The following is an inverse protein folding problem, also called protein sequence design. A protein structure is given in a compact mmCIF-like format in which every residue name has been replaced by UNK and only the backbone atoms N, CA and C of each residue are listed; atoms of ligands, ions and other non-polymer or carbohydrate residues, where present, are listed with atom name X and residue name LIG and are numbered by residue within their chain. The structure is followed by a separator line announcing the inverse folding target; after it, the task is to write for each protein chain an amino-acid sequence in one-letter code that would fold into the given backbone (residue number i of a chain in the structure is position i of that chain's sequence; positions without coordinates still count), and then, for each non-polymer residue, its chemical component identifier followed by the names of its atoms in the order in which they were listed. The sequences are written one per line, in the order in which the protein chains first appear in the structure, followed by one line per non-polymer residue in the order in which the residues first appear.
data_IF_292903952297
#
_entry.id   IF_292903952297
#
_cell.length_a   1.000
_cell.length_b   1.000
_cell.length_c   1.000
_cell.angle_alpha   90.00
_cell.angle_beta   90.00
_cell.angle_gamma   90.00
#
_symmetry.space_group_name_H-M   'P 1'
#
loop_
_entity.id
_entity.type
_entity.pdbx_description
1 polymer ?
#
# COMPACT_ATOMS: atom_id res chain seq x y z
N UNK A 1 -2.80 36.78 -58.55
CA UNK A 1 -1.97 37.56 -57.50
C UNK A 1 -2.64 36.91 -56.13
N UNK A 2 -4.37 37.63 -56.07
CA UNK A 2 -4.93 36.91 -55.21
C UNK A 2 -4.60 35.79 -54.48
N UNK A 3 -4.86 34.31 -55.39
CA UNK A 3 -5.26 33.53 -55.31
C UNK A 3 -3.39 32.91 -54.64
N UNK A 4 -2.64 33.29 -54.89
CA UNK A 4 -0.78 33.21 -54.75
C UNK A 4 -0.80 33.45 -53.13
N UNK A 5 -1.24 34.84 -52.88
CA UNK A 5 -1.02 35.30 -51.65
C UNK A 5 -1.98 34.79 -50.70
N UNK A 6 -3.26 34.08 -50.80
CA UNK A 6 -3.58 33.22 -49.99
C UNK A 6 -3.32 31.94 -49.91
N UNK A 7 -2.33 31.08 -50.66
CA UNK A 7 -2.14 29.94 -50.86
C UNK A 7 -0.71 30.28 -50.12
N UNK A 8 -0.02 31.67 -50.00
CA UNK A 8 1.45 31.61 -49.19
C UNK A 8 1.45 32.34 -47.97
N UNK A 9 -0.60 32.55 -47.75
CA UNK A 9 -0.56 32.89 -46.02
C UNK A 9 -1.06 31.37 -45.53
N UNK A 10 -1.69 30.56 -46.45
CA UNK A 10 -2.41 29.11 -45.60
C UNK A 10 -0.94 28.57 -45.84
N UNK A 11 0.12 28.30 -46.27
CA UNK A 11 1.08 27.69 -46.39
C UNK A 11 2.33 28.18 -44.84
N UNK A 12 2.60 29.44 -44.80
CA UNK A 12 3.05 30.10 -43.62
C UNK A 12 2.14 29.52 -42.42
N UNK A 13 0.91 30.17 -42.51
CA UNK A 13 0.02 29.32 -41.06
C UNK A 13 0.01 28.16 -40.75
N UNK A 14 0.19 27.21 -41.15
CA UNK A 14 0.77 25.86 -41.26
C UNK A 14 1.91 25.40 -40.51
N UNK A 15 3.10 26.89 -40.88
CA UNK A 15 4.48 26.52 -40.64
C UNK A 15 4.53 27.00 -39.45
N UNK A 16 3.55 27.76 -38.94
CA UNK A 16 3.72 28.56 -37.57
C UNK A 16 3.06 27.56 -37.04
N UNK A 17 2.17 26.97 -37.07
CA UNK A 17 1.35 26.03 -36.43
C UNK A 17 2.01 24.93 -35.79
N UNK A 18 3.15 23.97 -37.10
CA UNK A 18 3.82 23.05 -36.58
C UNK A 18 4.66 23.40 -36.02
N UNK A 19 5.59 24.85 -36.01
CA UNK A 19 6.83 25.31 -35.57
C UNK A 19 6.02 25.08 -33.70
N UNK A 20 4.99 25.77 -33.65
CA UNK A 20 4.54 25.86 -32.00
C UNK A 20 4.15 24.62 -31.71
N UNK A 21 3.49 23.66 -31.99
CA UNK A 21 3.28 22.24 -32.08
C UNK A 21 4.35 21.35 -31.57
N UNK A 22 5.32 21.70 -32.25
CA UNK A 22 6.74 20.91 -31.90
C UNK A 22 7.35 21.33 -30.73
N UNK A 23 7.86 22.64 -30.49
CA UNK A 23 8.07 23.50 -29.71
C UNK A 23 7.67 23.19 -27.82
N UNK A 24 6.03 22.91 -28.18
CA UNK A 24 5.09 22.50 -26.92
C UNK A 24 5.39 21.39 -26.86
N UNK A 25 5.54 20.06 -27.66
CA UNK A 25 6.20 19.00 -27.21
C UNK A 25 7.45 18.45 -26.90
N UNK A 26 8.30 19.91 -27.31
CA UNK A 26 10.10 19.96 -26.58
C UNK A 26 9.97 20.01 -25.24
N UNK A 27 9.21 21.11 -24.92
CA UNK A 27 8.54 21.86 -23.69
C UNK A 27 8.16 20.86 -22.57
N UNK A 28 6.96 20.40 -22.97
CA UNK A 28 6.37 19.00 -22.47
C UNK A 28 7.27 18.03 -21.46
N UNK A 29 8.51 17.64 -22.89
CA UNK A 29 9.26 16.28 -22.02
C UNK A 29 10.40 16.88 -21.06
N UNK A 30 10.38 18.51 -21.91
CA UNK A 30 11.75 19.02 -20.72
C UNK A 30 11.37 19.22 -19.56
N UNK A 31 9.57 19.42 -19.40
CA UNK A 31 8.87 19.49 -17.81
C UNK A 31 8.86 18.18 -17.23
N UNK A 32 8.88 17.45 -17.91
CA UNK A 32 8.57 15.96 -17.98
C UNK A 32 9.79 15.83 -17.05
N UNK A 33 10.82 15.71 -17.39
CA UNK A 33 12.56 15.45 -16.97
C UNK A 33 12.68 16.47 -15.92
N UNK A 34 12.37 17.34 -15.94
CA UNK A 34 12.50 18.28 -14.73
C UNK A 34 11.89 17.64 -13.67
N UNK A 35 10.57 17.62 -13.58
CA UNK A 35 9.72 16.97 -12.53
C UNK A 35 10.14 15.42 -11.71
N UNK A 36 10.66 14.65 -12.95
CA UNK A 36 11.08 13.19 -12.54
C UNK A 36 12.57 13.45 -11.85
N UNK A 37 13.34 14.77 -12.16
CA UNK A 37 14.71 14.95 -11.26
C UNK A 37 14.13 15.54 -9.85
N UNK A 38 13.29 15.79 -9.56
CA UNK A 38 12.09 16.84 -8.34
C UNK A 38 11.33 15.53 -7.53
N UNK A 39 11.76 14.44 -8.27
CA UNK A 39 11.22 13.21 -7.78
C UNK A 39 9.59 13.43 -7.62
N UNK A 40 8.73 14.29 -8.29
CA UNK A 40 7.14 14.58 -8.77
C UNK A 40 6.70 13.53 -9.36
N UNK A 41 6.95 12.31 -9.23
CA UNK A 41 6.37 11.14 -10.26
C UNK A 41 4.95 11.59 -10.89
N UNK A 42 4.03 11.30 -10.43
CA UNK A 42 2.48 11.31 -10.69
C UNK A 42 2.67 12.75 -11.84
N UNK A 43 3.33 14.06 -11.22
CA UNK A 43 3.38 15.15 -12.40
C UNK A 43 3.95 14.75 -13.71
N UNK A 44 5.43 14.02 -13.40
CA UNK A 44 6.14 13.72 -14.49
C UNK A 44 5.46 12.98 -15.88
N UNK A 45 5.21 11.96 -14.64
CA UNK A 45 3.96 11.02 -15.80
C UNK A 45 3.23 11.63 -16.86
N UNK A 46 2.28 12.74 -16.05
CA UNK A 46 1.12 12.70 -16.79
C UNK A 46 1.80 13.95 -18.28
N UNK A 47 3.24 14.58 -18.12
CA UNK A 47 3.95 15.21 -18.41
C UNK A 47 4.27 14.59 -19.50
N UNK A 48 5.11 12.88 -19.52
CA UNK A 48 5.39 12.24 -20.39
C UNK A 48 3.96 11.88 -21.52
N UNK A 49 3.05 11.37 -20.25
CA UNK A 49 1.79 11.20 -21.87
C UNK A 49 1.49 12.01 -22.02
N UNK A 50 1.39 13.34 -21.75
CA UNK A 50 1.61 14.62 -22.77
C UNK A 50 2.41 14.61 -24.12
N UNK A 51 3.63 14.40 -23.95
CA UNK A 51 4.55 14.90 -24.70
C UNK A 51 4.29 13.08 -25.54
N UNK A 52 4.05 11.97 -25.24
CA UNK A 52 4.20 11.30 -25.79
C UNK A 52 3.05 11.66 -26.81
N UNK A 53 1.52 11.92 -26.99
CA UNK A 53 0.50 11.82 -27.72
C UNK A 53 1.38 12.99 -28.81
N UNK A 54 1.49 14.08 -28.22
CA UNK A 54 2.27 15.61 -28.74
C UNK A 54 3.07 15.06 -29.70
N UNK A 55 4.22 14.12 -29.59
CA UNK A 55 4.97 13.72 -31.09
C UNK A 55 4.45 12.57 -31.59
N UNK A 56 3.95 11.76 -31.28
CA UNK A 56 2.89 10.65 -32.18
C UNK A 56 2.17 11.42 -32.57
N UNK A 57 1.50 12.39 -32.79
CA UNK A 57 0.50 12.97 -33.60
C UNK A 57 2.11 13.89 -34.88
N UNK A 58 3.07 13.99 -34.49
CA UNK A 58 4.07 14.64 -35.21
C UNK A 58 4.81 13.98 -35.67
N UNK A 59 4.42 12.18 -35.94
CA UNK A 59 5.20 11.44 -36.17
C UNK A 59 7.02 11.16 -35.88
N UNK A 60 7.41 11.79 -34.57
CA UNK A 60 8.85 11.90 -34.22
C UNK A 60 8.76 10.39 -33.10
N UNK A 61 9.36 9.46 -33.37
CA UNK A 61 8.76 7.72 -33.26
C UNK A 61 10.20 8.15 -32.18
N UNK A 62 11.06 8.54 -32.36
CA UNK A 62 12.09 8.45 -31.30
C UNK A 62 11.88 9.58 -30.03
N UNK A 63 11.26 10.12 -29.71
CA UNK A 63 10.55 10.79 -29.00
C UNK A 63 9.53 10.73 -28.15
N UNK A 64 8.60 10.06 -28.97
CA UNK A 64 7.29 9.57 -28.66
C UNK A 64 7.67 8.30 -28.07
N UNK A 65 8.69 7.32 -28.35
CA UNK A 65 8.75 6.30 -27.26
C UNK A 65 9.56 6.50 -26.50
N UNK A 66 10.84 7.43 -25.93
CA UNK A 66 11.36 7.71 -25.38
C UNK A 66 10.32 8.19 -24.30
N UNK A 67 9.41 8.76 -24.02
CA UNK A 67 8.14 9.13 -23.73
C UNK A 67 7.20 8.56 -23.14
N UNK A 68 6.87 7.38 -23.87
CA UNK A 68 6.08 6.15 -23.59
C UNK A 68 6.76 5.00 -22.74
N UNK A 69 8.16 5.04 -22.92
CA UNK A 69 8.53 4.52 -21.91
C UNK A 69 9.15 4.99 -20.75
N UNK A 70 9.42 6.25 -21.19
CA UNK A 70 9.54 7.01 -19.15
C UNK A 70 8.03 6.69 -18.54
N UNK A 71 7.14 7.01 -19.57
CA UNK A 71 5.69 7.07 -18.37
C UNK A 71 5.25 5.73 -18.19
N UNK A 72 5.70 4.99 -19.07
CA UNK A 72 5.27 3.16 -18.53
C UNK A 72 6.07 2.87 -17.25
N UNK A 73 7.23 2.87 -17.17
CA UNK A 73 8.26 2.92 -15.90
C UNK A 73 7.57 3.37 -15.07
N UNK A 74 6.67 4.82 -14.83
CA UNK A 74 6.19 5.73 -13.79
C UNK A 74 5.47 4.56 -13.25
N UNK A 75 4.14 4.25 -14.68
CA UNK A 75 3.11 3.43 -14.18
C UNK A 75 3.30 2.14 -13.17
N UNK A 76 4.66 1.44 -14.20
CA UNK A 76 5.22 0.45 -13.03
C UNK A 76 5.58 0.95 -11.73
N UNK A 77 6.49 1.40 -11.99
CA UNK A 77 6.95 2.22 -10.22
C UNK A 77 5.73 2.47 -8.97
N UNK A 78 4.35 2.53 -9.83
CA UNK A 78 3.05 2.81 -8.81
C UNK A 78 2.28 1.58 -8.97
N UNK A 79 3.12 0.46 -9.36
CA UNK A 79 2.33 -0.77 -9.78
C UNK A 79 0.86 -0.70 -10.82
N UNK A 80 0.91 -0.13 -11.12
CA UNK A 80 -0.36 0.30 -12.16
C UNK A 80 0.14 -0.42 -14.25
N UNK A 81 0.60 -2.04 -13.47
CA UNK A 81 1.34 -2.77 -14.48
C UNK A 81 0.44 -2.78 -16.02
N UNK A 82 -0.98 -2.93 -15.78
CA UNK A 82 -1.92 -3.08 -17.06
C UNK A 82 -1.68 -1.74 -17.73
N UNK A 83 -1.74 -0.80 -16.89
CA UNK A 83 -1.35 0.47 -18.01
C UNK A 83 0.03 0.79 -18.46
N UNK A 84 1.25 0.25 -17.54
CA UNK A 84 2.72 0.55 -17.92
C UNK A 84 2.18 -0.55 -19.62
N UNK A 85 2.21 -2.15 -19.82
CA UNK A 85 2.15 -2.68 -20.34
C UNK A 85 1.05 -2.06 -21.39
N UNK A 86 0.10 -2.02 -21.60
CA UNK A 86 -0.88 -1.12 -22.84
C UNK A 86 -0.34 -0.12 -23.41
N UNK A 87 0.34 1.02 -22.62
CA UNK A 87 0.74 2.16 -23.47
C UNK A 87 2.48 1.75 -24.19
N UNK A 88 3.23 0.74 -23.21
CA UNK A 88 4.18 -0.23 -24.55
C UNK A 88 3.72 -0.94 -25.44
N UNK A 89 2.27 -1.45 -25.70
CA UNK A 89 1.74 -1.68 -26.54
C UNK A 89 1.66 -0.54 -27.48
N UNK A 90 1.13 -0.05 -27.43
CA UNK A 90 0.65 1.44 -28.46
C UNK A 90 2.43 2.21 -28.45
N UNK A 91 3.18 2.26 -28.28
CA UNK A 91 4.47 2.29 -28.41
C UNK A 91 5.27 1.45 -29.48
N UNK A 92 4.40 0.30 -29.19
CA UNK A 92 5.21 -0.97 -30.15
C UNK A 92 4.19 -0.58 -31.34
N UNK A 93 3.47 -0.22 -31.45
CA UNK A 93 2.44 0.08 -32.50
C UNK A 93 2.58 1.16 -33.35
N UNK A 94 3.15 2.32 -32.86
CA UNK A 94 3.31 3.75 -33.16
C UNK A 94 5.07 3.59 -33.93
N UNK A 95 6.21 2.46 -33.20
CA UNK A 95 7.48 2.05 -33.93
C UNK A 95 7.15 1.36 -35.06
N UNK A 96 6.06 0.40 -35.33
CA UNK A 96 5.89 -0.30 -36.51
C UNK A 96 4.83 0.29 -37.34
N UNK A 97 4.29 1.62 -37.76
CA UNK A 97 3.79 2.54 -38.54
C UNK A 97 4.73 3.40 -38.92
N UNK A 98 5.78 3.86 -37.76
CA UNK A 98 6.90 4.10 -38.73
C UNK A 98 8.05 3.76 -39.51
N UNK A 99 8.18 2.44 -38.96
CA UNK A 99 8.81 1.26 -40.34
C UNK A 99 8.22 1.36 -41.45
N UNK A 100 6.87 0.73 -41.78
CA UNK A 100 5.96 0.63 -42.59
C UNK A 100 6.34 1.89 -43.29
N UNK A 101 5.96 3.24 -42.77
CA UNK A 101 6.30 4.82 -43.78
C UNK A 101 7.62 4.68 -43.80
N UNK A 102 8.55 4.64 -43.20
CA UNK A 102 9.98 4.79 -43.58
C UNK A 102 10.67 3.89 -44.63
N UNK A 103 10.40 2.85 -44.35
CA UNK A 103 10.95 1.50 -45.16
C UNK A 103 12.08 1.16 -44.45
N UNK A 104 11.96 1.77 -43.48
CA UNK A 104 13.59 1.52 -42.32
C UNK A 104 13.10 0.61 -40.77
N UNK A 105 14.07 -0.59 -40.75
CA UNK A 105 13.75 -1.25 -39.13
C UNK A 105 14.08 -0.01 -37.94
N UNK A 106 13.44 -0.13 -37.13
CA UNK A 106 14.06 0.78 -35.78
C UNK A 106 14.43 -0.14 -34.77
N UNK A 107 15.65 -0.34 -34.78
CA UNK A 107 15.84 -1.81 -33.22
C UNK A 107 16.00 -0.92 -32.23
N UNK A 108 16.71 0.07 -32.17
CA UNK A 108 17.03 1.09 -30.83
C UNK A 108 15.50 1.09 -30.49
N UNK A 109 14.68 1.95 -30.99
CA UNK A 109 13.30 1.76 -30.23
C UNK A 109 12.54 1.05 -29.65
N UNK A 110 12.59 -0.72 -30.68
CA UNK A 110 12.40 -1.77 -30.15
C UNK A 110 12.91 -1.81 -29.06
N UNK A 111 14.39 -2.04 -28.85
CA UNK A 111 15.26 -2.33 -27.96
C UNK A 111 14.22 -1.61 -26.02
N UNK A 112 14.65 0.01 -26.31
CA UNK A 112 13.61 0.65 -25.26
C UNK A 112 12.57 0.04 -24.86
N UNK A 113 11.70 -0.58 -25.72
CA UNK A 113 10.24 -1.29 -25.49
C UNK A 113 10.38 -2.42 -24.51
N UNK A 114 10.96 -3.13 -25.22
CA UNK A 114 11.43 -4.75 -24.76
C UNK A 114 12.03 -4.89 -23.66
N UNK A 115 13.24 -3.74 -23.19
CA UNK A 115 13.83 -3.26 -21.82
C UNK A 115 12.79 -3.37 -21.12
N UNK A 116 11.83 -2.30 -21.12
CA UNK A 116 11.08 -2.01 -19.70
C UNK A 116 10.02 -3.09 -19.48
N UNK A 117 9.70 -3.74 -20.55
CA UNK A 117 8.85 -4.27 -20.49
C UNK A 117 9.23 -6.40 -20.08
N UNK A 118 10.73 -6.27 -20.23
CA UNK A 118 11.05 -7.24 -19.12
C UNK A 118 11.40 -6.72 -17.99
N UNK A 119 11.85 -5.99 -17.21
CA UNK A 119 11.77 -4.89 -16.40
C UNK A 119 10.73 -5.14 -15.54
N UNK A 120 9.33 -5.11 -15.87
CA UNK A 120 8.21 -5.35 -15.45
C UNK A 120 7.88 -6.92 -15.24
N UNK A 121 8.15 -7.70 -15.93
CA UNK A 121 8.41 -8.84 -16.33
C UNK A 121 9.24 -9.84 -14.80
N UNK A 122 10.55 -8.68 -14.82
CA UNK A 122 11.04 -9.15 -13.53
C UNK A 122 10.72 -8.85 -12.25
N UNK A 123 10.26 -7.79 -11.78
CA UNK A 123 9.26 -7.13 -11.15
C UNK A 123 8.12 -8.18 -10.39
N UNK A 124 7.25 -8.83 -11.59
CA UNK A 124 6.36 -9.49 -11.35
C UNK A 124 6.61 -10.76 -11.32
N UNK A 125 8.14 -11.05 -10.84
CA UNK A 125 8.50 -12.38 -10.87
C UNK A 125 8.17 -13.85 -11.61
N UNK A 126 8.06 -12.82 -12.87
CA UNK A 126 7.28 -14.10 -13.49
C UNK A 126 8.43 -14.75 -14.98
N UNK A 127 9.38 -15.62 -14.31
CA UNK A 127 10.39 -15.57 -15.34
C UNK A 127 10.15 -16.30 -16.90
N UNK A 128 8.86 -16.65 -16.97
CA UNK A 128 8.92 -17.31 -18.25
C UNK A 128 9.17 -16.09 -19.25
N UNK A 129 7.60 -15.01 -19.00
CA UNK A 129 7.74 -14.09 -19.78
C UNK A 129 9.16 -12.89 -19.79
N UNK A 130 9.70 -13.23 -18.44
CA UNK A 130 10.65 -12.28 -18.40
C UNK A 130 12.17 -12.93 -19.50
N UNK A 131 11.63 -14.27 -19.58
CA UNK A 131 13.06 -15.06 -20.57
C UNK A 131 12.75 -14.81 -21.98
N UNK A 132 11.49 -14.94 -22.13
CA UNK A 132 10.99 -14.48 -23.74
C UNK A 132 10.88 -12.56 -24.01
N UNK A 133 10.70 -11.97 -23.23
CA UNK A 133 11.23 -10.59 -23.63
C UNK A 133 12.87 -10.49 -23.61
N UNK A 134 13.56 -11.08 -22.68
CA UNK A 134 15.24 -11.36 -22.98
C UNK A 134 15.49 -11.74 -24.08
N UNK A 135 14.89 -12.44 -24.91
CA UNK A 135 15.78 -13.24 -26.40
C UNK A 135 15.11 -12.37 -27.21
N UNK A 136 13.71 -11.32 -27.15
CA UNK A 136 13.52 -10.50 -28.04
C UNK A 136 14.62 -9.49 -27.68
N UNK A 137 15.29 -8.99 -26.54
CA UNK A 137 15.88 -7.70 -26.65
C UNK A 137 17.46 -7.96 -27.01
N UNK A 138 17.50 -9.68 -26.94
CA UNK A 138 19.06 -9.44 -28.01
C UNK A 138 18.67 -9.82 -29.38
N UNK A 139 17.84 -10.21 -30.05
CA UNK A 139 17.70 -10.24 -31.15
C UNK A 139 17.79 -8.63 -31.68
N UNK A 140 17.31 -7.56 -30.72
CA UNK A 140 16.94 -5.92 -31.42
C UNK A 140 18.24 -5.30 -30.58
N UNK A 141 18.63 -6.06 -29.76
CA UNK A 141 20.11 -5.49 -29.56
C UNK A 141 21.68 -5.81 -31.01
N UNK A 142 20.95 -6.83 -30.92
CA UNK A 142 22.37 -7.33 -32.60
C UNK A 142 21.71 -6.91 -34.05
N UNK A 143 20.27 -6.53 -33.88
CA UNK A 143 19.79 -6.32 -35.35
C UNK A 143 20.40 -4.31 -35.67
N UNK A 144 20.52 -3.85 -34.17
CA UNK A 144 20.87 -2.39 -34.09
C UNK A 144 22.38 -2.38 -33.63
N UNK A 145 23.42 -2.77 -33.98
CA UNK A 145 24.96 -2.85 -33.98
C UNK A 145 25.55 -1.67 -33.24
N UNK A 146 24.65 -1.18 -31.75
CA UNK A 146 25.28 -0.35 -31.29
C UNK A 146 25.78 -0.55 -29.90
N UNK A 147 26.70 -0.06 -29.82
CA UNK A 147 27.50 -0.70 -28.89
C UNK A 147 27.01 -0.61 -27.27
N UNK A 148 26.30 0.60 -27.05
CA UNK A 148 25.87 1.58 -25.87
C UNK A 148 24.99 0.30 -25.62
N UNK A 149 24.00 -0.06 -26.45
CA UNK A 149 23.00 -1.36 -26.53
C UNK A 149 23.48 -2.16 -26.49
N UNK A 150 24.24 -2.68 -26.56
CA UNK A 150 24.86 -3.90 -26.16
C UNK A 150 25.43 -3.49 -24.69
N UNK A 151 26.04 -2.85 -24.50
CA UNK A 151 26.57 -3.19 -23.15
C UNK A 151 24.86 -2.80 -22.24
N UNK A 152 24.17 -1.99 -22.64
CA UNK A 152 23.10 -1.88 -21.67
C UNK A 152 22.37 -3.36 -21.65
N UNK A 153 22.70 -4.03 -22.95
CA UNK A 153 21.73 -5.98 -22.92
C UNK A 153 22.70 -6.84 -21.71
N UNK A 154 24.07 -6.27 -21.79
CA UNK A 154 24.18 -7.22 -20.48
C UNK A 154 24.58 -7.24 -19.30
N UNK A 155 23.98 -5.72 -18.90
CA UNK A 155 23.18 -5.14 -17.71
C UNK A 155 22.46 -5.74 -17.65
N UNK A 156 21.55 -5.54 -17.98
CA UNK A 156 19.93 -5.94 -18.49
C UNK A 156 19.66 -7.83 -18.38
N UNK A 157 20.74 -8.56 -18.59
CA UNK A 157 20.80 -9.87 -18.72
C UNK A 157 21.70 -10.22 -17.41
N UNK A 158 22.13 -9.91 -16.88
CA UNK A 158 23.00 -9.75 -15.95
C UNK A 158 21.86 -9.35 -14.50
N UNK A 159 21.25 -8.57 -14.37
CA UNK A 159 19.92 -8.18 -13.73
C UNK A 159 18.87 -9.56 -13.58
N UNK A 160 18.31 -9.56 -14.58
CA UNK A 160 17.62 -11.13 -15.11
C UNK A 160 17.98 -12.51 -14.37
N UNK A 161 19.20 -12.15 -14.50
CA UNK A 161 19.59 -14.20 -13.80
C UNK A 161 19.94 -13.87 -12.57
N UNK A 162 20.35 -12.61 -12.11
CA UNK A 162 20.78 -12.53 -10.46
C UNK A 162 18.85 -12.31 -9.42
N UNK A 163 18.87 -11.95 -10.62
CA UNK A 163 16.80 -11.63 -9.38
C UNK A 163 16.05 -13.20 -9.77
N UNK A 164 16.55 -14.23 -10.65
CA UNK A 164 16.15 -15.47 -10.74
C UNK A 164 16.90 -16.29 -10.15
N UNK A 165 17.99 -16.41 -8.96
CA UNK A 165 18.84 -16.92 -8.30
C UNK A 165 19.97 -17.16 -9.51
N UNK A 166 20.17 -17.31 -10.83
CA UNK A 166 21.18 -17.63 -11.65
C UNK A 166 22.34 -17.12 -11.50
N UNK A 167 22.93 -17.26 -10.24
CA UNK A 167 24.11 -15.68 -9.56
C UNK A 167 25.36 -15.99 -10.85
N UNK A 168 25.86 -17.51 -11.32
CA UNK A 168 26.67 -17.86 -11.64
C UNK A 168 26.68 -16.74 -13.50
N UNK A 169 25.16 -17.17 -14.30
CA UNK A 169 25.23 -16.31 -15.33
C UNK A 169 25.41 -15.36 -15.41
N UNK A 170 24.66 -14.52 -14.00
CA UNK A 170 24.76 -13.26 -13.61
C UNK A 170 26.39 -12.69 -14.02
N UNK A 171 26.85 -13.28 -13.14
CA UNK A 171 28.54 -12.83 -12.87
C UNK A 171 29.03 -12.85 -14.20
N UNK A 172 28.62 -13.61 -15.22
CA UNK A 172 29.34 -14.18 -16.77
C UNK A 172 29.27 -12.66 -17.36
N UNK A 173 27.91 -12.19 -17.74
CA UNK A 173 27.70 -11.02 -17.93
C UNK A 173 27.88 -9.65 -17.41
N UNK A 174 28.06 -9.14 -15.86
CA UNK A 174 28.31 -8.30 -15.54
C UNK A 174 30.35 -8.35 -15.67
N UNK A 175 30.73 -9.64 -15.68
CA UNK A 175 32.44 -9.11 -15.66
C UNK A 175 32.86 -8.84 -17.26
N UNK A 176 31.71 -9.75 -17.96
CA UNK A 176 32.43 -9.02 -19.49
C UNK A 176 31.96 -7.94 -19.51
N UNK A 177 30.97 -6.88 -18.93
CA UNK A 177 30.46 -5.79 -19.17
C UNK A 177 31.77 -4.64 -18.30
N UNK A 178 32.05 -5.25 -17.20
CA UNK A 178 33.18 -4.63 -16.47
C UNK A 178 34.67 -5.05 -17.21
N UNK A 179 35.05 -5.96 -18.11
CA UNK A 179 35.94 -6.37 -19.04
C UNK A 179 36.20 -5.40 -19.99
N UNK A 180 35.29 -4.75 -20.76
CA UNK A 180 34.78 -4.05 -21.62
C UNK A 180 35.48 -2.74 -21.47
N UNK A 181 34.91 -1.95 -20.46
CA UNK A 181 35.18 -0.96 -19.81
C UNK A 181 36.27 -0.79 -19.03
N UNK A 182 36.82 -1.45 -18.33
CA UNK A 182 38.49 -1.65 -18.47
C UNK A 182 39.54 -1.41 -19.39
N UNK A 183 38.94 -2.61 -20.50
CA UNK A 183 39.81 -2.31 -22.09
C UNK A 183 40.04 -0.96 -22.62
N UNK A 184 38.81 -0.32 -22.69
CA UNK A 184 38.35 0.72 -23.22
C UNK A 184 38.89 1.92 -22.50
N UNK A 185 39.64 2.04 -20.56
CA UNK A 185 40.08 2.31 -20.04
C UNK A 185 38.92 3.93 -19.20
N UNK A 186 38.00 3.44 -19.54
CA UNK A 186 36.51 4.11 -18.85
C UNK A 186 36.18 3.74 -17.13
N UNK A 187 37.09 3.97 -16.92
CA UNK A 187 36.59 3.95 -15.22
C UNK A 187 35.74 4.33 -14.45
N UNK A 188 35.27 4.84 -14.70
CA UNK A 188 33.76 5.95 -14.43
C UNK A 188 32.96 4.75 -15.05
N UNK A 189 32.66 4.16 -15.83
CA UNK A 189 31.72 3.30 -16.01
C UNK A 189 32.25 1.94 -15.32
N UNK A 190 33.34 1.53 -15.15
CA UNK A 190 33.72 -0.03 -14.55
C UNK A 190 32.94 0.44 -12.64
N UNK A 191 32.95 2.03 -12.25
CA UNK A 191 32.58 2.22 -11.00
C UNK A 191 31.17 2.25 -11.02
N UNK A 192 30.57 2.61 -11.96
CA UNK A 192 28.88 2.75 -12.17
C UNK A 192 28.46 1.18 -12.11
N UNK A 193 29.08 0.24 -13.28
CA UNK A 193 29.00 -1.33 -13.03
C UNK A 193 29.12 -1.90 -11.69
N UNK A 194 29.79 -1.21 -10.73
CA UNK A 194 30.07 -2.11 -9.62
C UNK A 194 28.82 -1.88 -8.62
N UNK A 195 28.95 -0.34 -8.95
CA UNK A 195 27.56 0.04 -7.79
C UNK A 195 26.67 -0.40 -8.50
N UNK A 196 25.68 -0.44 -9.49
CA UNK A 196 24.63 -0.90 -10.41
C UNK A 196 24.64 -2.43 -9.96
N UNK A 197 25.70 -3.41 -9.63
CA UNK A 197 25.08 -4.43 -9.29
C UNK A 197 24.66 -4.73 -7.52
N UNK A 198 25.54 -3.64 -7.06
CA UNK A 198 25.23 -3.60 -5.58
C UNK A 198 23.68 -3.51 -5.38
N UNK A 199 23.40 -2.61 -6.37
CA UNK A 199 21.61 -2.01 -6.43
C UNK A 199 20.83 -3.42 -7.11
N UNK A 200 21.27 -3.92 -7.58
CA UNK A 200 20.73 -5.01 -8.28
C UNK A 200 20.89 -6.10 -7.27
N UNK A 201 21.63 -6.72 -6.74
CA UNK A 201 21.99 -7.71 -5.64
C UNK A 201 20.87 -7.15 -3.87
N UNK A 202 21.17 -5.77 -4.24
CA UNK A 202 20.39 -5.52 -3.09
C UNK A 202 18.21 -5.88 -3.56
N UNK A 203 18.61 -5.52 -4.43
CA UNK A 203 16.55 -5.52 -5.18
C UNK A 203 16.78 -7.30 -4.81
N UNK A 204 17.37 -8.06 -5.41
CA UNK A 204 17.38 -9.54 -5.47
C UNK A 204 17.20 -10.26 -4.17
N UNK A 205 17.37 -9.17 -2.90
CA UNK A 205 17.94 -9.78 -1.57
C UNK A 205 18.71 -10.58 -1.49
N UNK A 206 20.09 -10.55 -2.22
CA UNK A 206 21.06 -11.44 -2.16
C UNK A 206 22.27 -10.94 -1.47
N UNK A 207 22.22 -10.87 -0.29
CA UNK A 207 23.59 -10.41 0.75
C UNK A 207 24.74 -10.86 0.36
N UNK A 208 24.71 -12.15 -0.26
CA UNK A 208 25.97 -12.72 -0.45
C UNK A 208 26.55 -12.11 -1.53
N UNK A 209 26.06 -11.88 -2.75
CA UNK A 209 26.21 -11.34 -3.65
C UNK A 209 26.80 -9.58 -3.32
N UNK A 210 26.25 -8.97 -2.75
CA UNK A 210 26.08 -8.02 -2.08
C UNK A 210 27.56 -7.81 -1.54
N UNK A 211 28.25 -8.64 -0.42
CA UNK A 211 28.99 -8.39 0.17
C UNK A 211 30.45 -9.13 -0.57
N UNK A 212 30.23 -10.32 -1.67
CA UNK A 212 31.54 -10.23 -2.75
C UNK A 212 31.65 -9.27 -3.88
N UNK A 213 30.56 -8.47 -3.96
CA UNK A 213 30.90 -7.59 -5.24
C UNK A 213 30.92 -5.78 -4.48
N UNK A 214 31.00 -5.50 -3.55
CA UNK A 214 31.70 -4.68 -2.25
C UNK A 214 33.09 -4.80 -2.22
N UNK A 215 33.59 -6.59 -1.75
CA UNK A 215 34.70 -6.60 -1.76
C UNK A 215 35.62 -6.72 -3.25
N UNK A 216 34.90 -7.16 -4.42
CA UNK A 216 35.71 -7.21 -5.89
C UNK A 216 35.62 -5.47 -6.07
N UNK A 217 34.60 -4.40 -5.52
CA UNK A 217 34.77 -2.56 -5.65
C UNK A 217 36.08 -2.33 -5.06
N UNK A 218 35.97 -2.88 -3.83
CA UNK A 218 37.41 -2.17 -2.93
C UNK A 218 38.29 -2.98 -3.66
N UNK A 219 39.35 -4.03 -3.87
CA UNK A 219 40.08 -4.37 -4.66
C UNK A 219 40.24 -3.27 -5.79
N UNK A 220 39.28 -3.96 -6.75
CA UNK A 220 39.50 -2.57 -8.32
C UNK A 220 39.68 -1.24 -7.98
N UNK A 221 39.01 -0.71 -6.50
CA UNK A 221 38.89 0.55 -6.37
C UNK A 221 40.45 0.80 -5.85
N UNK A 222 41.18 0.46 -4.68
CA UNK A 222 42.41 0.25 -4.11
C UNK A 222 43.38 -0.05 -5.65
N UNK A 223 43.37 -0.74 -6.67
CA UNK A 223 44.05 -0.92 -7.84
C UNK A 223 44.33 0.21 -8.50
N UNK A 224 43.43 0.97 -8.37
CA UNK A 224 43.23 1.94 -9.49
C UNK A 224 43.08 3.60 -9.18
N UNK A 225 42.67 3.28 -8.03
CA UNK A 225 42.63 4.53 -6.91
C UNK A 225 43.75 5.06 -5.30
N UNK A 226 44.67 4.51 -6.22
CA UNK A 226 45.57 4.10 -4.26
C UNK A 226 45.94 6.09 -4.26
N UNK A 227 46.06 6.42 -5.43
CA UNK A 227 46.16 7.89 -5.55
C UNK A 227 45.06 9.04 -4.58
N UNK A 228 44.04 8.63 -5.05
CA UNK A 228 42.68 9.65 -4.99
C UNK A 228 41.52 9.41 -3.55
N UNK A 229 42.10 7.55 -3.54
CA UNK A 229 41.07 6.60 -2.66
C UNK A 229 40.54 7.09 -1.04
N UNK A 230 41.04 8.09 -0.86
CA UNK A 230 40.62 8.24 0.77
C UNK A 230 39.46 8.26 0.86
N UNK A 231 39.09 9.87 0.24
CA UNK A 231 37.52 10.64 0.63
C UNK A 231 37.11 9.33 -0.06
N UNK A 232 36.53 9.31 -1.21
CA UNK A 232 35.84 8.10 -2.04
C UNK A 232 35.16 6.92 -1.20
N UNK A 233 36.59 6.02 -0.15
CA UNK A 233 36.16 5.37 0.27
C UNK A 233 35.55 5.32 1.94
N UNK A 234 35.99 6.44 2.14
CA UNK A 234 35.19 7.35 3.48
C UNK A 234 33.75 7.64 3.21
N UNK A 235 33.39 8.11 1.90
CA UNK A 235 32.27 7.97 1.23
C UNK A 235 31.21 6.46 1.06
N UNK A 236 32.08 5.89 0.70
CA UNK A 236 31.57 4.71 0.18
C UNK A 236 31.05 4.10 1.98
N UNK A 237 31.87 3.90 2.72
CA UNK A 237 31.69 3.64 3.97
C UNK A 237 30.90 4.08 4.97
N UNK A 238 30.65 5.55 4.46
CA UNK A 238 29.43 6.34 5.23
C UNK A 238 28.44 5.65 4.86
N UNK A 239 27.77 5.45 3.61
CA UNK A 239 26.93 4.77 2.34
C UNK A 239 26.35 3.53 2.99
N UNK A 240 27.35 2.75 3.29
CA UNK A 240 27.23 1.36 3.74
C UNK A 240 27.00 1.08 5.11
N UNK A 241 27.70 2.06 6.26
CA UNK A 241 27.30 2.16 7.50
C UNK A 241 25.46 2.96 7.36
N UNK A 242 24.96 3.94 6.92
CA UNK A 242 24.15 4.58 6.83
C UNK A 242 22.52 3.19 5.92
N UNK A 243 23.24 2.29 4.83
CA UNK A 243 22.46 1.77 4.66
C UNK A 243 22.48 0.31 6.09
N UNK A 244 23.31 0.33 6.40
CA UNK A 244 22.89 -0.64 7.52
C UNK A 244 22.37 -0.52 8.65
N UNK A 245 22.48 1.04 8.89
CA UNK A 245 21.73 1.56 10.07
C UNK A 245 20.43 1.85 9.36
N UNK A 246 20.22 2.05 8.48
CA UNK A 246 18.85 2.01 7.83
C UNK A 246 18.19 0.73 7.63
N UNK A 247 18.91 -0.68 7.40
CA UNK A 247 18.45 -1.83 7.79
C UNK A 247 17.87 -2.28 9.54
N UNK A 248 18.87 -1.49 10.24
CA UNK A 248 18.41 -1.88 11.63
C UNK A 248 17.41 -1.04 11.83
N UNK A 249 17.09 0.22 11.35
CA UNK A 249 15.77 1.02 11.95
C UNK A 249 15.15 0.40 11.07
N UNK A 250 15.12 0.06 10.05
CA UNK A 250 13.77 -1.21 9.46
C UNK A 250 13.37 -2.07 10.57
N UNK A 251 14.29 -3.15 11.36
CA UNK A 251 14.65 -4.30 11.80
C UNK A 251 13.83 -3.29 13.09
N UNK A 252 14.22 -2.43 13.32
CA UNK A 252 13.73 -1.98 15.23
C UNK A 252 12.30 -1.09 14.77
N UNK A 253 11.80 -1.11 13.61
CA UNK A 253 10.79 -0.66 13.43
C UNK A 253 9.63 -1.60 12.97
N UNK A 254 9.79 -2.46 12.59
CA UNK A 254 9.35 -3.96 12.09
C UNK A 254 9.22 -4.35 13.29
N UNK A 255 10.04 -4.60 14.01
CA UNK A 255 9.67 -5.40 15.78
C UNK A 255 9.10 -4.23 16.59
N UNK A 256 9.01 -3.14 16.45
CA UNK A 256 8.20 -2.08 17.20
C UNK A 256 6.83 -2.43 16.82
N UNK A 257 6.34 -2.23 15.58
CA UNK A 257 4.72 -2.64 14.82
C UNK A 257 4.31 -4.25 15.41
N UNK A 258 5.19 -5.29 15.32
CA UNK A 258 5.02 -6.49 15.42
C UNK A 258 4.81 -6.19 17.27
N UNK A 259 5.64 -5.67 18.22
CA UNK A 259 5.01 -5.31 19.59
C UNK A 259 3.58 -4.55 19.81
N UNK A 260 3.55 -3.55 18.47
CA UNK A 260 2.16 -2.85 18.96
C UNK A 260 1.12 -3.57 18.19
N UNK A 261 0.95 -4.85 17.45
CA UNK A 261 0.31 -5.66 16.91
C UNK A 261 0.14 -6.55 18.20
N UNK A 262 0.82 -7.31 18.71
CA UNK A 262 0.99 -8.44 19.76
C UNK A 262 -0.09 -7.57 21.09
N UNK A 263 0.02 -6.71 21.44
CA UNK A 263 -0.76 -5.70 22.16
C UNK A 263 -2.10 -5.66 21.80
N UNK A 264 -2.08 -5.10 20.64
CA UNK A 264 -3.31 -4.38 20.50
C UNK A 264 -4.33 -6.02 19.74
N UNK A 265 -3.68 -7.60 19.90
CA UNK A 265 -4.20 -8.95 19.91
C UNK A 265 -4.92 -9.14 21.50
N UNK A 266 -3.57 -8.58 22.11
CA UNK A 266 -3.95 -8.87 24.20
C UNK A 266 -5.26 -8.23 24.00
N UNK A 267 -5.12 -6.82 23.49
CA UNK A 267 -5.77 -5.78 24.22
C UNK A 267 -7.47 -6.16 23.53
N UNK A 268 -8.07 -6.46 22.08
CA UNK A 268 -8.62 -7.39 21.77
C UNK A 268 -9.33 -8.25 22.65
N UNK A 269 -8.42 -9.58 23.21
CA UNK A 269 -8.57 -10.49 23.62
C UNK A 269 -9.32 -10.18 24.95
N UNK A 270 -8.38 -9.10 26.05
CA UNK A 270 -9.39 -8.65 27.06
C UNK A 270 -10.52 -8.35 26.58
N UNK A 271 -10.97 -7.20 25.85
CA UNK A 271 -12.02 -6.50 25.44
C UNK A 271 -13.26 -7.76 25.10
N UNK A 272 -12.65 -8.68 24.52
CA UNK A 272 -13.93 -10.14 24.10
C UNK A 272 -14.25 -10.53 25.50
N UNK A 273 -13.04 -10.80 26.35
CA UNK A 273 -13.13 -11.59 27.24
C UNK A 273 -14.30 -11.07 28.62
N UNK A 274 -13.73 -9.66 28.72
CA UNK A 274 -14.81 -8.53 29.38
C UNK A 274 -16.27 -8.32 28.73
N UNK A 275 -16.39 -8.42 26.93
CA UNK A 275 -17.76 -8.55 26.89
C UNK A 275 -18.60 -9.79 27.17
N UNK A 276 -17.75 -10.69 27.16
CA UNK A 276 -18.42 -11.99 27.26
C UNK A 276 -18.98 -12.58 28.60
N UNK A 277 -18.05 -11.86 29.64
CA UNK A 277 -18.40 -11.48 31.36
C UNK A 277 -19.75 -10.63 31.42
N UNK A 278 -19.74 -9.43 30.66
CA UNK A 278 -20.69 -8.32 30.94
C UNK A 278 -22.03 -9.46 30.26
N UNK A 279 -22.08 -9.92 29.47
CA UNK A 279 -22.88 -10.61 28.40
C UNK A 279 -23.60 -11.64 29.69
N UNK A 280 -22.68 -12.63 30.28
CA UNK A 280 -23.14 -13.66 31.40
C UNK A 280 -23.87 -12.89 32.79
N UNK A 281 -23.22 -11.60 32.90
CA UNK A 281 -23.63 -10.89 34.01
C UNK A 281 -24.81 -10.09 33.62
N UNK A 282 -25.65 -9.69 32.56
CA UNK A 282 -26.76 -9.24 31.89
C UNK A 282 -28.03 -10.33 32.26
N UNK A 283 -27.15 -11.61 31.45
CA UNK A 283 -28.00 -12.52 31.51
C UNK A 283 -28.78 -13.21 33.13
N UNK A 284 -27.54 -13.48 34.03
CA UNK A 284 -28.04 -13.46 35.11
C UNK A 284 -28.76 -11.97 35.85
N UNK A 285 -28.66 -10.98 35.79
CA UNK A 285 -29.55 -10.13 35.91
C UNK A 285 -30.77 -10.25 35.36
N UNK A 286 -31.01 -10.68 34.13
CA UNK A 286 -32.14 -10.63 33.75
C UNK A 286 -33.32 -12.05 34.17
N UNK A 287 -32.42 -12.98 34.40
CA UNK A 287 -32.98 -14.32 35.03
C UNK A 287 -33.60 -13.91 36.47
N UNK A 288 -32.83 -12.86 37.24
CA UNK A 288 -33.06 -12.74 38.58
C UNK A 288 -34.34 -11.64 38.91
N UNK A 289 -34.02 -10.69 37.68
CA UNK A 289 -35.58 -10.00 37.06
C UNK A 289 -36.94 -10.52 36.79
N UNK A 290 -36.67 -11.71 36.38
CA UNK A 290 -37.87 -12.38 35.79
C UNK A 290 -37.87 -13.36 37.05
N UNK A 291 -37.34 -13.88 38.06
CA UNK A 291 -37.45 -14.75 39.08
C UNK A 291 -37.90 -13.57 39.87
N UNK A 292 -37.42 -12.33 40.38
CA UNK A 292 -38.42 -11.04 41.18
C UNK A 292 -39.69 -10.63 40.63
N UNK A 293 -40.26 -10.48 39.36
CA UNK A 293 -41.43 -10.07 38.73
C UNK A 293 -42.58 -11.85 39.03
N UNK A 294 -41.79 -12.96 38.85
CA UNK A 294 -43.20 -13.79 39.59
C UNK A 294 -43.05 -14.01 41.06
N UNK A 295 -41.92 -13.77 41.59
CA UNK A 295 -42.10 -13.65 43.07
C UNK A 295 -43.23 -12.66 43.49
N UNK A 296 -43.14 -11.68 42.87
CA UNK A 296 -44.34 -10.33 43.14
C UNK A 296 -45.42 -10.61 42.31
N UNK A 297 -45.54 -11.57 41.89
CA UNK A 297 -47.14 -11.65 40.81
C UNK A 297 -47.74 -12.98 41.76
N UNK A 298 -46.88 -13.76 42.54
CA UNK A 298 -47.25 -14.77 43.30
C UNK A 298 -48.04 -13.73 44.17
N UNK A 299 -46.62 -12.81 44.93
CA UNK A 299 -47.25 -12.24 46.35
C UNK A 299 -48.75 -11.52 46.44
N UNK A 300 -48.71 -10.71 44.95
CA UNK A 300 -50.06 -10.23 44.59
C UNK A 300 -50.70 -10.93 44.55
N UNK A 301 -51.27 -12.26 43.88
CA UNK A 301 -52.05 -12.77 44.15
C UNK A 301 -52.32 -13.72 45.47
N UNK A 302 -51.50 -13.92 46.24
CA UNK A 302 -51.67 -14.31 47.84
C UNK A 302 -51.79 -13.36 48.51
N UNK A 303 -52.21 -12.01 48.00
CA UNK A 303 -52.46 -10.98 48.92
C UNK A 303 -53.80 -10.01 48.38
N UNK A 304 -54.25 -10.80 47.14
CA UNK A 304 -55.66 -10.47 46.49
C UNK A 304 -56.90 -11.56 47.32
N UNK A 305 -56.15 -12.87 47.26
CA UNK A 305 -56.43 -13.99 47.84
C UNK A 305 -57.00 -13.46 49.25
N UNK A 306 -55.95 -13.06 50.21
CA UNK A 306 -56.11 -12.66 51.41
C UNK A 306 -57.29 -11.84 51.54
N UNK A 307 -56.75 -10.86 50.17
CA UNK A 307 -58.12 -9.53 50.60
C UNK A 307 -59.97 -9.89 50.53
N UNK A 308 -59.58 -10.80 49.69
CA UNK A 308 -60.91 -11.82 49.26
C UNK A 308 -61.60 -13.19 50.46
N UNK A 309 -60.20 -13.13 50.97
CA UNK A 309 -60.74 -13.89 52.21
C UNK A 309 -61.55 -13.31 53.41
N UNK A 310 -60.78 -12.16 53.68
CA UNK A 310 -60.88 -10.93 54.57
C UNK A 310 -62.45 -10.67 54.37
N UNK A 311 -62.73 -10.07 52.86
CA UNK A 311 -64.26 -9.37 52.82
C UNK A 311 -65.02 -10.63 52.92
N UNK A 312 -64.63 -11.95 52.64
CA UNK A 312 -65.69 -12.46 52.45
C UNK A 312 -66.12 -13.04 53.99
N UNK A 313 -65.16 -13.05 55.07
CA UNK A 313 -65.27 -13.26 56.37
C UNK A 313 -66.23 -11.73 57.18
N UNK A 314 -65.49 -10.60 56.41
CA UNK A 314 -66.67 -9.74 56.99
C UNK A 314 -67.53 -9.13 56.65
N UNK A 315 -68.09 -9.98 55.32
CA UNK A 315 -69.41 -10.39 54.50
C UNK A 315 -70.73 -11.15 55.35
N UNK A 316 -70.11 -11.88 55.85
CA UNK A 316 -70.39 -13.46 56.85
C UNK A 316 -70.59 -12.50 58.18
N UNK A 317 -69.55 -12.21 58.71
CA UNK A 317 -69.93 -11.70 60.44
C UNK A 317 -70.74 -10.41 60.27
N UNK A 318 -70.72 -9.27 59.50
CA UNK A 318 -71.62 -8.37 59.50
C UNK A 318 -73.14 -8.46 59.95
N UNK A 319 -73.68 -9.53 59.67
CA UNK A 319 -74.98 -9.97 59.65
C UNK A 319 -75.20 -10.83 61.20
N UNK A 320 -73.98 -10.78 61.84
CA UNK A 320 -73.86 -11.42 62.91
C UNK A 320 -73.60 -10.27 64.18
N UNK A 321 -72.88 -9.88 63.59
CA UNK A 321 -72.48 -8.71 64.53
C UNK A 321 -73.97 -7.25 64.47
N UNK A 322 -74.37 -7.15 63.70
CA UNK A 322 -75.67 -6.71 63.55
C UNK A 322 -76.93 -7.36 64.21
N UNK A 323 -77.32 -8.40 64.79
CA UNK A 323 -77.95 -9.04 65.15
C UNK A 323 -77.55 -9.28 66.56
N UNK A 324 -76.30 -9.37 66.82
CA UNK A 324 -75.65 -9.14 68.23
C UNK A 324 -75.63 -8.03 68.78
N UNK A 325 -75.44 -6.70 68.22
CA UNK A 325 -75.63 -5.50 68.68
C UNK A 325 -77.37 -4.89 68.96
N UNK A 326 -78.21 -5.69 68.05
CA UNK A 326 -79.94 -5.88 68.24
C UNK A 326 -80.33 -6.80 69.44
N UNK A 327 -79.67 -7.99 69.97
CA UNK A 327 -79.78 -8.20 70.72
C UNK A 327 -79.31 -8.66 72.54
N UNK A 328 -78.18 -7.59 72.42
CA UNK A 328 -77.83 -7.10 73.96
C UNK A 328 -77.42 -5.70 74.00
N UNK A 329 -78.56 -4.78 74.37
CA UNK A 329 -78.05 -3.55 74.84
C UNK A 329 -76.92 -2.94 76.29
N UNK A 330 -76.24 -3.74 76.53
CA UNK A 330 -75.36 -3.77 77.40
C UNK A 330 -74.22 -3.46 76.72
N UNK A 331 -73.46 -3.43 75.78
CA UNK A 331 -71.87 -3.66 75.73
C UNK A 331 -71.09 -2.17 75.37
N UNK A 332 -72.25 -1.43 75.07
CA UNK A 332 -71.32 0.43 74.99
C UNK A 332 -70.61 1.26 75.44
N UNK A 333 -70.60 0.14 76.70
CA UNK A 333 -69.24 1.22 78.01
C UNK A 333 -67.91 0.04 77.81
N UNK A 334 -67.26 -0.21 77.09
CA UNK A 334 -66.06 -0.85 76.74
C UNK A 334 -65.36 -0.10 75.42
N UNK A 335 -66.19 0.59 74.64
CA UNK A 335 -65.11 1.29 73.83
C UNK A 335 -64.30 2.49 73.89
N UNK A 336 -63.35 2.03 74.62
CA UNK A 336 -62.19 3.05 75.35
C UNK A 336 -61.11 2.87 75.39
N UNK A 337 -60.30 1.75 74.87
CA UNK A 337 -58.76 1.65 75.03
C UNK A 337 -59.05 0.68 73.76
N UNK A 338 -58.88 1.63 72.78
CA UNK A 338 -57.64 1.29 71.79
C UNK A 338 -56.75 2.51 70.33
N UNK A 339 -55.67 3.25 71.46
CA UNK A 339 -55.63 3.75 70.17
C UNK A 339 -54.84 3.44 68.81
N UNK A 340 -54.66 3.39 68.08
CA UNK A 340 -53.92 2.80 66.83
C UNK A 340 -52.37 3.42 66.70
N UNK A 341 -51.68 2.34 67.20
CA UNK A 341 -50.25 2.21 67.29
C UNK A 341 -49.70 2.76 66.06
N UNK A 342 -49.10 3.40 65.57
CA UNK A 342 -48.82 4.57 64.12
C UNK A 342 -47.63 3.43 64.10
N UNK A 343 -47.72 2.78 62.85
CA UNK A 343 -46.63 2.24 62.17
C UNK A 343 -45.58 2.97 61.57
N UNK A 344 -45.09 4.14 62.46
CA UNK A 344 -43.96 4.93 61.82
C UNK A 344 -42.47 4.81 62.52
N UNK A 345 -41.72 3.51 63.12
CA UNK A 345 -40.69 3.50 63.63
C UNK A 345 -39.81 2.03 63.13
N UNK A 346 -40.65 1.65 61.82
CA UNK A 346 -39.57 0.58 61.30
C UNK A 346 -38.98 1.16 60.15
N UNK A 347 -38.52 1.94 59.56
CA UNK A 347 -38.24 2.49 57.79
C UNK A 347 -36.68 3.28 58.61
N UNK A 348 -36.29 3.04 60.26
CA UNK A 348 -34.72 3.86 60.18
C UNK A 348 -33.74 2.89 60.46
N UNK A 349 -33.79 1.63 60.31
CA UNK A 349 -32.58 0.36 60.47
C UNK A 349 -31.83 -0.09 59.23
N UNK A 350 -32.06 -0.11 57.98
CA UNK A 350 -31.69 -0.92 57.19
C UNK A 350 -30.78 -0.11 55.61
N UNK A 351 -30.52 1.27 56.36
CA UNK A 351 -29.78 1.91 55.25
C UNK A 351 -28.67 2.04 55.84
N UNK A 352 -27.79 1.29 56.36
CA UNK A 352 -26.68 1.14 56.74
C UNK A 352 -25.68 0.11 56.91
N UNK A 353 -25.67 -0.94 56.23
CA UNK A 353 -24.86 -1.76 55.53
C UNK A 353 -24.57 -2.18 53.97
N UNK A 354 -23.88 -0.95 53.09
CA UNK A 354 -23.50 -1.36 51.99
C UNK A 354 -21.91 0.05 51.67
N UNK A 355 -21.66 0.22 52.27
CA UNK A 355 -20.18 0.90 51.81
C UNK A 355 -19.13 -0.01 51.36
#
# INVERSE_FOLDING_TARGET
MRKIITLLFLAAFCICSQAYSQNRADELMKQAQESLAKKEYIKARYLFLQAYNAFSSQAKYDKAVECGVNASALYHRENYYKEAFELLRGAELLVTDGEQKSGKTMPDLRFRINKERLQMYINLKNPARAKEQLVKLEETAKAAKNDSLNNDLLYTQANYYYTFGMNSQGDAYINRLISQYKEQKNYEKVDESYKTLIDIARKANNAGLVARTYDKYILWSDSVKALTAQDELNVLKRKYDDSLQTIEEKDSSLSAKQYIIIGLCILAGLLATALVLAGIVLLRFVLLTRKQKKAIQIANEHNELKTKFIQNISSQMEPTLNTLDTTLPGVRALKGFAEPVSYTHLRAHETRRHL
#
